data_IF_668799222024
#
_entry.id   IF_668799222024
#
_cell.length_a   1.000
_cell.length_b   1.000
_cell.length_c   1.000
_cell.angle_alpha   90.00
_cell.angle_beta   90.00
_cell.angle_gamma   90.00
#
_symmetry.space_group_name_H-M   'P 1'
#
loop_
_entity.id
_entity.type
_entity.pdbx_description
1 polymer ?
#
# COMPACT_ATOMS: atom_id res chain seq x y z
N UNK A 1 4.81 -7.71 -17.20
CA UNK A 1 4.56 -7.32 -16.29
C UNK A 1 3.36 -6.04 -15.41
N UNK A 2 2.95 -5.89 -14.10
CA UNK A 2 1.82 -5.27 -14.02
C UNK A 2 1.95 -4.17 -13.52
N UNK A 3 2.64 -2.81 -14.35
CA UNK A 3 3.20 -1.36 -14.40
C UNK A 3 2.18 -1.07 -13.30
N UNK A 4 0.91 -1.32 -13.10
CA UNK A 4 -0.11 -0.63 -12.08
C UNK A 4 0.26 -0.60 -10.99
N UNK A 5 0.45 -1.60 -10.58
CA UNK A 5 1.06 -1.94 -9.03
C UNK A 5 2.56 -1.10 -8.73
N UNK A 6 3.40 -1.12 -9.52
CA UNK A 6 4.25 -0.20 -9.09
C UNK A 6 3.82 1.35 -9.55
N UNK A 7 3.23 1.12 -9.80
CA UNK A 7 2.60 3.41 -9.97
C UNK A 7 2.00 3.50 -8.78
N UNK A 8 0.96 2.43 -8.38
CA UNK A 8 0.33 2.86 -7.39
C UNK A 8 0.80 2.62 -6.08
N UNK A 9 2.08 1.59 -6.17
CA UNK A 9 3.04 1.86 -4.85
C UNK A 9 3.86 2.98 -5.21
N UNK A 10 3.96 3.65 -5.93
CA UNK A 10 4.95 5.10 -6.09
C UNK A 10 3.89 5.86 -5.79
N UNK A 11 2.93 6.19 -6.23
CA UNK A 11 1.51 6.78 -6.08
C UNK A 11 1.43 7.37 -4.20
N UNK A 12 1.06 5.90 -3.95
CA UNK A 12 1.14 6.07 -2.35
C UNK A 12 2.68 6.02 -1.42
N UNK A 13 3.52 5.91 -1.57
CA UNK A 13 5.01 6.15 -0.80
C UNK A 13 5.49 7.32 -1.39
N UNK A 14 4.69 8.24 -2.05
CA UNK A 14 5.07 9.88 -2.38
C UNK A 14 4.26 11.10 -1.44
N UNK A 15 2.99 10.03 -1.67
CA UNK A 15 1.84 11.46 -1.24
C UNK A 15 1.42 10.67 0.51
N UNK A 16 1.59 11.19 1.87
CA UNK A 16 1.07 11.19 3.14
C UNK A 16 -0.41 11.33 3.10
N UNK A 17 -1.56 11.60 2.12
CA UNK A 17 -2.58 11.64 2.08
C UNK A 17 -3.54 10.33 1.63
N UNK A 18 -2.21 9.64 1.11
CA UNK A 18 -2.88 8.18 0.56
C UNK A 18 -2.41 7.39 1.56
N UNK A 19 -3.04 6.47 2.32
CA UNK A 19 -2.50 5.56 3.16
C UNK A 19 -3.04 3.74 3.51
N UNK A 20 -3.69 3.52 1.99
CA UNK A 20 -3.98 2.25 1.77
C UNK A 20 -3.97 2.12 0.51
N UNK A 21 -3.51 0.94 0.05
CA UNK A 21 -3.44 0.39 -1.12
C UNK A 21 -3.62 -1.34 -1.41
N UNK A 22 -4.70 -1.66 -1.88
CA UNK A 22 -5.59 -2.61 -1.56
C UNK A 22 -4.91 -3.19 -3.45
N UNK A 23 -3.96 -4.95 -3.38
CA UNK A 23 -3.84 -4.97 -4.42
C UNK A 23 -4.86 -6.13 -4.47
N UNK A 24 -5.29 -6.35 -5.72
CA UNK A 24 -6.81 -8.16 -5.52
C UNK A 24 -5.83 -8.67 -7.34
N UNK A 25 -6.63 -9.90 -6.95
CA UNK A 25 -6.02 -10.85 -8.18
C UNK A 25 -6.59 -12.40 -7.60
N UNK A 26 -6.15 -13.15 -8.61
CA UNK A 26 -6.17 -14.79 -8.49
C UNK A 26 -4.91 -15.09 -7.82
N UNK A 27 -5.05 -16.56 -6.43
CA UNK A 27 -4.26 -17.03 -5.73
C UNK A 27 -3.16 -17.47 -7.01
N UNK A 28 -1.64 -17.18 -6.37
CA UNK A 28 -0.04 -17.46 -6.71
C UNK A 28 0.17 -16.66 -8.09
N UNK A 29 -0.36 -15.68 -8.56
CA UNK A 29 -0.49 -14.52 -9.38
C UNK A 29 1.11 -13.92 -9.36
N UNK A 30 1.60 -13.59 -7.81
CA UNK A 30 2.21 -13.12 -7.27
C UNK A 30 2.20 -12.02 -6.83
N UNK A 31 1.41 -11.59 -6.41
CA UNK A 31 1.11 -9.93 -5.31
C UNK A 31 1.80 -9.69 -4.65
N UNK A 32 2.13 -10.61 -3.36
CA UNK A 32 2.87 -10.68 -2.42
C UNK A 32 4.76 -10.21 -2.99
N UNK A 33 4.84 -11.31 -3.86
CA UNK A 33 6.50 -10.93 -4.28
C UNK A 33 6.56 -9.60 -5.52
N UNK A 34 5.60 -9.19 -6.00
CA UNK A 34 5.72 -7.79 -6.84
C UNK A 34 6.01 -6.71 -5.78
N UNK A 35 5.33 -6.93 -4.08
CA UNK A 35 5.06 -5.88 -3.35
C UNK A 35 6.44 -5.85 -2.74
N UNK A 36 6.67 -7.00 -2.57
CA UNK A 36 7.84 -6.97 -1.74
C UNK A 36 9.17 -6.63 -2.12
N UNK A 37 9.37 -7.56 -3.84
CA UNK A 37 10.58 -6.82 -4.44
C UNK A 37 10.33 -5.58 -4.89
N UNK A 38 9.43 -4.53 -5.05
CA UNK A 38 9.37 -3.32 -5.50
C UNK A 38 9.93 -2.50 -3.84
N UNK A 39 9.57 -2.99 -3.03
CA UNK A 39 10.11 -2.32 -1.60
C UNK A 39 11.25 -2.74 -0.94
N UNK A 40 11.40 -3.77 -1.71
CA UNK A 40 13.00 -3.99 -1.34
C UNK A 40 14.29 -3.20 -2.58
N UNK A 41 13.94 -3.18 -3.41
CA UNK A 41 14.72 -2.57 -4.86
C UNK A 41 14.55 -1.25 -4.55
N UNK A 42 13.40 -0.73 -3.93
CA UNK A 42 13.86 1.07 -3.31
C UNK A 42 13.76 1.19 -2.35
N UNK A 43 14.82 0.38 -1.49
CA UNK A 43 15.27 0.44 0.15
C UNK A 43 13.64 1.14 0.82
N UNK A 44 13.27 0.50 0.83
CA UNK A 44 11.20 1.25 1.55
C UNK A 44 11.40 0.32 2.58
N UNK A 45 11.50 0.68 3.81
CA UNK A 45 11.03 0.36 5.46
C UNK A 45 10.03 -0.25 5.49
N UNK A 46 9.88 -1.25 5.57
CA UNK A 46 8.44 -1.56 5.57
C UNK A 46 8.08 -3.48 6.67
N UNK A 47 7.20 -3.58 7.35
CA UNK A 47 6.97 -4.45 7.91
C UNK A 47 5.70 -4.99 7.99
N UNK A 48 6.07 -5.77 7.78
CA UNK A 48 5.02 -7.49 7.49
C UNK A 48 4.13 -7.59 8.87
N UNK A 49 2.57 -7.11 8.88
CA UNK A 49 1.58 -7.54 9.88
C UNK A 49 1.21 -8.69 9.82
N UNK A 50 1.33 -9.83 10.78
CA UNK A 50 0.56 -11.03 10.15
C UNK A 50 -0.59 -10.89 10.84
N UNK A 51 -1.47 -12.52 9.58
CA UNK A 51 -3.00 -12.43 9.84
C UNK A 51 -3.95 -12.39 10.41
N UNK A 52 -2.77 -13.77 11.58
CA UNK A 52 -3.70 -14.29 12.76
C UNK A 52 -2.72 -12.81 13.98
N UNK A 53 -3.25 -11.82 13.87
CA UNK A 53 -2.86 -11.16 14.70
C UNK A 53 -4.72 -10.85 15.50
N UNK A 54 -4.70 -10.69 16.64
CA UNK A 54 -5.71 -10.54 17.55
C UNK A 54 -5.56 -8.80 17.89
N UNK A 55 -7.34 -8.39 18.09
CA UNK A 55 -7.38 -6.73 18.27
C UNK A 55 -7.08 -6.54 19.95
N UNK A 56 -6.40 -7.37 20.51
CA UNK A 56 -5.60 -6.86 21.96
C UNK A 56 -4.45 -6.82 21.40
N UNK A 57 -3.66 -7.13 20.48
CA UNK A 57 -2.12 -6.99 20.19
C UNK A 57 -2.12 -6.02 19.09
N UNK A 58 -3.51 -5.15 18.54
CA UNK A 58 -3.15 -3.82 17.91
C UNK A 58 -3.18 -2.79 19.07
N UNK A 59 -3.76 -2.95 20.41
CA UNK A 59 -3.92 -2.22 20.95
C UNK A 59 -3.19 -1.49 22.32
N UNK A 60 -2.52 -0.79 22.71
CA UNK A 60 -1.50 -0.66 24.15
C UNK A 60 -2.65 -1.25 24.52
N UNK A 61 -2.17 -2.18 25.77
CA UNK A 61 -2.86 -3.06 26.56
C UNK A 61 -1.53 -2.71 28.07
N UNK A 62 -2.57 -3.19 29.12
CA UNK A 62 -1.88 -2.71 30.32
C UNK A 62 -1.32 -4.27 30.53
N UNK A 63 0.17 -4.56 30.39
CA UNK A 63 0.85 -5.71 31.25
C UNK A 63 0.46 -6.04 32.65
N UNK A 64 -0.66 -7.11 32.95
CA UNK A 64 -1.07 -7.21 34.56
C UNK A 64 0.37 -7.68 35.04
N UNK A 65 0.66 -8.35 35.01
CA UNK A 65 1.41 -9.42 35.21
C UNK A 65 2.72 -8.00 35.66
N UNK A 66 3.46 -7.49 34.42
CA UNK A 66 4.39 -7.04 35.19
C UNK A 66 4.05 -5.43 35.74
N UNK A 67 2.93 -5.17 35.89
CA UNK A 67 2.39 -3.96 36.75
C UNK A 67 2.51 -4.31 38.35
N UNK A 68 1.74 -5.89 38.19
CA UNK A 68 1.90 -6.33 39.87
C UNK A 68 3.05 -6.42 40.21
N UNK A 69 4.41 -7.20 39.64
CA UNK A 69 5.57 -7.13 40.15
C UNK A 69 6.46 -5.70 40.14
N UNK A 70 5.73 -4.56 39.57
CA UNK A 70 6.95 -3.40 39.39
C UNK A 70 6.23 -2.63 40.80
N UNK A 71 4.75 -2.91 40.88
CA UNK A 71 3.96 -1.85 41.73
C UNK A 71 3.52 -0.57 40.69
N UNK A 72 4.07 -0.53 39.28
CA UNK A 72 3.84 0.73 38.34
C UNK A 72 2.53 -0.14 37.16
N UNK A 73 2.03 0.64 36.52
CA UNK A 73 1.22 0.66 35.29
C UNK A 73 2.19 0.62 34.20
N UNK A 74 2.39 -0.64 33.62
CA UNK A 74 3.30 -1.29 32.36
C UNK A 74 2.25 -0.95 31.62
N UNK A 75 3.00 -0.73 30.45
CA UNK A 75 1.99 -0.71 28.72
C UNK A 75 2.91 -1.66 28.49
N UNK A 76 2.01 -3.07 27.84
CA UNK A 76 2.76 -3.36 26.70
C UNK A 76 2.42 -2.50 25.28
N UNK A 77 3.69 -2.21 24.49
CA UNK A 77 3.98 -1.60 23.31
C UNK A 77 3.00 -2.38 22.07
N UNK A 78 2.31 -1.99 21.72
CA UNK A 78 1.47 -2.11 20.72
C UNK A 78 2.61 -3.27 19.40
N UNK A 79 1.86 -4.05 18.66
CA UNK A 79 2.46 -4.54 17.73
C UNK A 79 2.94 -3.26 16.65
N UNK A 80 2.58 -2.36 16.51
CA UNK A 80 2.51 -1.33 15.81
C UNK A 80 3.39 0.04 15.93
N UNK A 81 3.89 -0.23 16.96
CA UNK A 81 4.99 0.81 17.77
C UNK A 81 6.16 0.57 17.51
N UNK A 82 6.48 1.16 16.26
CA UNK A 82 7.72 1.02 15.61
C UNK A 82 8.07 2.35 14.35
N UNK A 83 8.95 3.04 15.56
CA UNK A 83 8.75 4.45 14.35
C UNK A 83 9.48 5.00 13.37
N UNK A 84 10.27 3.70 12.76
CA UNK A 84 11.37 3.54 11.62
C UNK A 84 10.12 2.93 10.19
N UNK A 85 9.29 2.45 10.47
CA UNK A 85 8.23 1.61 9.51
C UNK A 85 7.70 2.88 8.78
N UNK A 86 7.78 2.86 7.15
CA UNK A 86 7.05 3.61 6.42
C UNK A 86 5.49 3.19 5.79
N UNK A 87 5.93 1.32 6.24
CA UNK A 87 5.07 0.38 4.97
C UNK A 87 4.52 -0.45 6.05
N UNK A 88 2.86 -0.74 6.68
CA UNK A 88 2.68 -1.76 6.71
C UNK A 88 2.28 -3.19 5.20
N UNK A 89 2.63 -3.96 5.21
CA UNK A 89 2.00 -4.88 4.45
C UNK A 89 1.77 -6.32 5.28
N UNK A 90 0.13 -6.44 4.38
CA UNK A 90 -0.52 -7.28 4.87
C UNK A 90 -0.98 -8.26 3.87
N UNK A 91 -0.29 -9.51 4.10
CA UNK A 91 -0.13 -10.20 2.98
C UNK A 91 -1.21 -11.20 3.22
N UNK A 92 -2.31 -11.81 2.55
CA UNK A 92 -3.56 -12.69 2.56
C UNK A 92 -4.31 -11.94 3.37
N UNK A 93 -4.78 -10.54 3.37
CA UNK A 93 -6.05 -9.88 4.26
C UNK A 93 -6.82 -10.68 4.30
N UNK A 94 -7.58 -11.20 3.41
CA UNK A 94 -8.78 -11.59 2.99
C UNK A 94 -8.83 -12.79 4.20
N UNK A 95 -7.69 -13.22 4.99
CA UNK A 95 -7.43 -13.92 6.18
C UNK A 95 -7.52 -13.26 7.61
N UNK A 96 -7.36 -12.08 7.62
CA UNK A 96 -7.61 -11.13 8.76
C UNK A 96 -9.45 -11.01 9.11
N UNK A 97 -9.90 -11.26 10.20
CA UNK A 97 -11.38 -10.75 10.72
C UNK A 97 -11.30 -9.10 10.36
N UNK A 98 -12.89 -8.99 10.07
CA UNK A 98 -13.15 -7.54 9.62
C UNK A 98 -13.00 -6.91 10.39
N UNK A 99 -12.89 -6.70 11.40
CA UNK A 99 -12.68 -6.09 12.47
C UNK A 99 -11.17 -5.74 13.07
N UNK A 100 -10.15 -6.71 12.59
CA UNK A 100 -8.92 -6.38 12.74
C UNK A 100 -8.69 -5.90 11.40
N UNK A 101 -8.74 -5.90 10.34
CA UNK A 101 -9.07 -5.28 8.89
C UNK A 101 -9.20 -3.61 8.87
N UNK A 102 -10.33 -3.61 9.36
CA UNK A 102 -10.48 -1.92 9.77
C UNK A 102 -10.29 -1.40 11.21
N UNK A 103 -9.78 -1.85 12.22
CA UNK A 103 -8.82 -1.19 13.20
C UNK A 103 -7.36 -1.18 12.16
N UNK A 104 -6.78 -1.66 11.77
CA UNK A 104 -5.90 -1.29 10.58
C UNK A 104 -5.46 -0.89 9.73
N UNK A 105 -6.63 -0.57 9.05
CA UNK A 105 -6.71 1.01 8.12
C UNK A 105 -7.31 1.61 8.98
N UNK A 106 -8.11 1.86 9.58
CA UNK A 106 -8.19 3.36 10.45
C UNK A 106 -6.88 3.79 11.04
N UNK A 107 -5.76 2.72 11.90
CA UNK A 107 -4.82 3.42 12.44
C UNK A 107 -3.30 3.17 11.65
N UNK A 108 -3.74 2.92 10.29
CA UNK A 108 -2.77 3.13 9.14
C UNK A 108 -3.24 4.77 9.00
N UNK A 109 -4.15 5.05 8.48
CA UNK A 109 -4.39 6.07 8.13
C UNK A 109 -4.08 7.86 9.36
N UNK A 110 -4.55 7.25 10.97
CA UNK A 110 -3.80 8.00 12.21
C UNK A 110 -2.57 8.29 11.95
N UNK A 111 -1.87 7.55 11.91
CA UNK A 111 -0.14 7.53 12.05
C UNK A 111 0.39 7.60 10.66
N UNK A 112 -0.30 8.00 9.60
CA UNK A 112 0.33 8.32 8.47
C UNK A 112 1.09 7.17 8.04
N UNK A 113 1.00 6.34 7.84
CA UNK A 113 1.59 4.99 7.25
C UNK A 113 0.69 4.28 6.59
N UNK A 114 1.83 4.25 5.42
CA UNK A 114 1.23 3.38 4.30
C UNK A 114 0.78 2.07 4.37
N UNK A 115 -0.88 1.43 4.25
CA UNK A 115 -1.05 -0.34 4.52
C UNK A 115 -0.91 -0.30 3.20
N UNK A 116 -0.42 -1.55 3.23
CA UNK A 116 -0.19 -2.39 1.32
C UNK A 116 -0.96 -3.56 2.31
N UNK A 117 -1.93 -4.09 1.30
CA UNK A 117 -2.78 -5.46 1.31
C UNK A 117 -3.56 -6.00 0.13
N UNK A 118 -2.67 -7.47 0.58
CA UNK A 118 -3.25 -8.35 -0.76
C UNK A 118 -4.12 -8.89 -0.44
N UNK A 119 -5.05 -9.32 -1.32
CA UNK A 119 -6.51 -10.27 -1.24
C UNK A 119 -6.61 -10.90 -2.25
N UNK A 120 -7.68 -12.00 -2.20
CA UNK A 120 -7.81 -12.76 -3.12
C UNK A 120 -8.95 -12.30 -4.43
N UNK A 121 -9.51 -12.51 -5.11
CA UNK A 121 -10.50 -12.21 -5.50
C UNK A 121 -11.67 -12.95 -6.00
N UNK A 122 -11.68 -13.94 -5.15
CA UNK A 122 -12.69 -14.81 -5.17
C UNK A 122 -13.21 -14.84 -4.06
N UNK A 123 -12.68 -14.29 -2.87
CA UNK A 123 -13.32 -14.21 -1.72
C UNK A 123 -13.98 -12.77 -1.18
N UNK A 124 -15.25 -12.12 -0.93
CA UNK A 124 -15.69 -11.06 -0.54
C UNK A 124 -15.00 -10.57 0.65
N UNK A 125 -13.63 -9.98 0.20
CA UNK A 125 -12.45 -10.22 0.94
C UNK A 125 -12.80 -8.61 2.01
N UNK A 126 -13.49 -7.77 1.70
CA UNK A 126 -13.95 -6.70 2.16
C UNK A 126 -14.86 -6.20 1.76
N UNK A 127 -15.88 -5.86 3.24
CA UNK A 127 -17.12 -4.87 3.33
C UNK A 127 -17.28 -3.77 2.65
N UNK A 128 -18.38 -3.01 2.54
CA UNK A 128 -18.24 -1.76 2.01
C UNK A 128 -17.58 -0.46 3.03
N UNK A 129 -17.71 -0.97 4.48
CA UNK A 129 -17.24 0.16 5.39
C UNK A 129 -15.91 0.10 5.08
N UNK A 130 -15.35 -1.16 5.09
CA UNK A 130 -13.70 -1.38 4.54
C UNK A 130 -13.26 -0.36 3.16
N UNK A 131 -13.81 -0.77 2.31
CA UNK A 131 -13.78 -0.30 0.61
C UNK A 131 -14.04 1.10 0.67
N UNK A 132 -14.81 1.91 1.83
CA UNK A 132 -14.59 3.49 2.05
C UNK A 132 -13.33 3.79 2.87
N UNK A 133 -12.42 3.25 3.40
CA UNK A 133 -11.10 3.63 4.10
C UNK A 133 -9.97 2.85 2.85
N UNK A 134 -10.65 2.29 1.88
CA UNK A 134 -9.30 2.04 1.04
C UNK A 134 -9.09 3.51 0.02
N UNK A 135 -7.78 3.91 -0.02
CA UNK A 135 -7.56 5.10 -0.88
C UNK A 135 -6.90 4.43 -2.59
N UNK A 136 -6.03 3.62 -2.67
CA UNK A 136 -6.40 3.50 -4.10
C UNK A 136 -6.64 1.11 -3.91
N UNK A 137 -6.94 1.40 -5.11
CA UNK A 137 -7.44 -0.18 -5.38
C UNK A 137 -7.09 -0.46 -6.64
N UNK A 138 -5.92 -2.03 -7.10
CA UNK A 138 -5.57 -2.38 -7.92
C UNK A 138 -5.64 -4.24 -8.56
N UNK A 139 -6.34 -4.18 -9.44
CA UNK A 139 -6.76 -5.30 -9.81
C UNK A 139 -5.28 -6.15 -10.50
N UNK A 140 -4.96 -7.08 -9.88
CA UNK A 140 -3.82 -7.85 -10.59
C UNK A 140 -4.04 -9.12 -11.74
N UNK A 141 -4.19 -8.98 -12.59
CA UNK A 141 -4.30 -10.33 -13.95
C UNK A 141 -2.91 -11.17 -13.87
N UNK A 142 -3.49 -12.43 -13.86
CA UNK A 142 -2.08 -13.59 -14.28
C UNK A 142 -1.65 -13.02 -15.33
N UNK A 143 -0.27 -13.55 -15.00
CA UNK A 143 0.91 -12.85 -16.39
C UNK A 143 0.69 -13.78 -17.65
N UNK A 144 0.97 -13.27 -18.68
CA UNK A 144 0.60 -13.86 -19.53
C UNK A 144 2.12 -15.06 -20.13
N UNK A 145 1.53 -15.90 -21.09
CA UNK A 145 2.39 -17.26 -21.44
C UNK A 145 3.61 -16.76 -21.65
N UNK A 146 3.86 -15.59 -22.33
CA UNK A 146 5.33 -14.90 -22.55
C UNK A 146 6.02 -14.82 -21.15
N UNK A 147 5.40 -14.51 -20.57
CA UNK A 147 5.96 -13.65 -18.76
C UNK A 147 6.38 -14.64 -18.25
N UNK A 148 5.35 -15.54 -18.19
CA UNK A 148 5.51 -17.00 -17.52
C UNK A 148 6.57 -17.89 -17.82
N UNK A 149 6.64 -18.49 -19.10
CA UNK A 149 7.58 -18.51 -20.07
C UNK A 149 9.35 -18.12 -19.54
N UNK A 150 9.38 -16.39 -19.64
CA UNK A 150 10.64 -16.14 -19.44
C UNK A 150 10.70 -16.37 -17.79
N UNK A 151 9.87 -16.06 -16.70
CA UNK A 151 10.17 -16.41 -15.09
C UNK A 151 10.79 -18.17 -15.27
N UNK A 152 9.87 -19.19 -15.55
CA UNK A 152 11.03 -20.03 -15.77
C UNK A 152 12.04 -20.53 -16.55
N UNK A 153 12.27 -19.91 -17.50
CA UNK A 153 13.49 -20.05 -17.78
C UNK A 153 14.36 -19.18 -17.01
N UNK A 154 14.41 -18.35 -16.76
CA UNK A 154 15.50 -17.78 -15.52
C UNK A 154 15.73 -18.53 -14.05
N UNK A 155 14.82 -19.17 -14.05
CA UNK A 155 14.38 -20.17 -12.74
C UNK A 155 15.04 -21.82 -13.35
N UNK A 156 15.12 -22.19 -14.57
CA UNK A 156 15.78 -23.24 -14.86
C UNK A 156 17.57 -22.53 -14.75
N UNK A 157 17.52 -21.28 -15.32
CA UNK A 157 19.32 -21.34 -15.53
C UNK A 157 19.99 -21.04 -14.12
N UNK A 158 19.34 -21.48 -12.92
CA UNK A 158 19.92 -21.24 -11.53
C UNK A 158 19.17 -20.32 -10.87
N UNK A 159 19.15 -19.18 -11.70
CA UNK A 159 18.66 -17.93 -10.57
C UNK A 159 17.86 -18.50 -9.90
N UNK A 160 17.64 -18.34 -8.36
CA UNK A 160 16.56 -18.65 -7.41
C UNK A 160 15.84 -17.46 -7.44
N UNK A 161 13.99 -17.87 -6.93
CA UNK A 161 13.28 -17.46 -7.74
C UNK A 161 13.62 -15.61 -6.78
N UNK A 162 14.09 -15.84 -5.53
CA UNK A 162 14.44 -14.71 -4.79
C UNK A 162 15.13 -13.33 -5.27
N UNK A 163 16.20 -14.14 -5.91
CA UNK A 163 17.28 -13.59 -6.90
C UNK A 163 16.52 -12.78 -8.34
N UNK A 164 15.54 -13.58 -9.15
CA UNK A 164 14.62 -12.97 -9.81
C UNK A 164 14.69 -11.52 -10.15
N UNK A 165 15.63 -10.53 -10.18
CA UNK A 165 15.12 -9.42 -10.11
C UNK A 165 14.04 -9.27 -11.63
N UNK A 166 13.22 -8.93 -11.64
CA UNK A 166 12.49 -9.11 -13.13
C UNK A 166 12.87 -7.90 -13.44
N UNK A 167 12.60 -7.78 -14.70
CA UNK A 167 13.81 -7.27 -15.60
C UNK A 167 13.61 -5.49 -15.93
N UNK A 168 12.12 -5.45 -15.25
CA UNK A 168 11.10 -4.20 -15.08
C UNK A 168 11.29 -2.80 -14.19
N UNK A 169 11.91 -3.56 -13.03
CA UNK A 169 11.76 -2.60 -12.21
C UNK A 169 13.57 -2.19 -12.48
N UNK A 170 13.15 -0.75 -13.08
CA UNK A 170 14.15 0.10 -13.36
C UNK A 170 15.04 0.41 -12.09
N UNK A 171 16.57 0.05 -11.93
CA UNK A 171 17.12 0.10 -10.40
C UNK A 171 17.38 2.02 -10.72
N UNK A 172 17.38 2.43 -12.03
CA UNK A 172 17.29 3.98 -12.31
C UNK A 172 15.98 4.60 -10.92
N UNK A 173 14.83 3.98 -10.84
CA UNK A 173 13.86 4.16 -9.82
C UNK A 173 13.86 4.36 -8.79
N UNK A 174 15.01 4.12 -7.77
CA UNK A 174 15.43 3.67 -6.68
C UNK A 174 15.48 4.66 -6.00
N UNK A 175 16.59 5.40 -6.27
CA UNK A 175 17.32 6.98 -5.56
C UNK A 175 16.09 7.99 -5.98
N UNK A 176 15.43 8.02 -7.29
CA UNK A 176 14.67 9.11 -7.47
C UNK A 176 12.82 8.91 -6.70
N UNK A 177 12.77 7.13 -6.46
CA UNK A 177 11.47 7.43 -5.50
C UNK A 177 12.03 7.91 -3.87
N UNK A 178 12.94 7.42 -3.67
CA UNK A 178 13.60 8.12 -2.34
C UNK A 178 13.36 9.52 -2.18
N UNK A 179 14.32 10.03 -3.34
CA UNK A 179 14.08 11.43 -3.32
C UNK A 179 12.99 12.36 -3.21
N UNK A 180 12.18 11.39 -3.94
CA UNK A 180 10.91 12.24 -4.15
C UNK A 180 9.83 12.08 -2.87
N UNK A 181 9.95 11.59 -2.09
CA UNK A 181 9.61 11.23 -0.89
C UNK A 181 9.66 12.51 0.16
N UNK A 182 9.68 13.65 -0.35
CA UNK A 182 9.38 14.59 0.41
C UNK A 182 7.88 15.19 0.28
N UNK A 183 7.18 15.32 1.33
CA UNK A 183 6.16 15.63 1.44
C UNK A 183 5.36 16.85 1.18
N UNK A 184 6.52 18.06 1.50
CA UNK A 184 6.58 19.50 1.22
C UNK A 184 6.28 19.49 0.00
N UNK A 185 6.87 18.48 -1.09
CA UNK A 185 7.16 19.02 -2.38
C UNK A 185 5.28 18.69 -2.74
N UNK A 186 4.46 17.73 -2.18
CA UNK A 186 2.93 17.58 -2.99
C UNK A 186 2.45 18.63 -2.83
N UNK A 187 2.62 19.33 -1.52
CA UNK A 187 1.63 20.46 -1.74
C UNK A 187 1.94 21.68 -2.06
N UNK A 188 3.01 21.57 -2.84
CA UNK A 188 3.38 22.92 -3.69
C UNK A 188 2.75 22.87 -5.46
N UNK A 189 2.59 21.11 -5.73
CA UNK A 189 1.82 20.90 -7.00
C UNK A 189 0.87 21.92 -7.19
N UNK A 190 0.89 22.71 -8.55
CA UNK A 190 -0.23 23.75 -8.74
C UNK A 190 -1.79 22.39 -9.34
N UNK A 191 -2.96 22.94 -8.59
CA UNK A 191 -4.10 21.98 -9.43
C UNK A 191 -4.95 23.28 -10.01
N UNK A 192 -4.62 23.06 -12.05
CA UNK A 192 -5.39 23.85 -12.69
C UNK A 192 -7.07 23.51 -12.52
N UNK A 193 -7.98 24.73 -12.40
CA UNK A 193 -9.64 24.46 -12.61
C UNK A 193 -10.14 23.59 -13.51
N UNK A 194 -9.25 23.31 -14.36
CA UNK A 194 -9.45 22.39 -15.80
C UNK A 194 -9.13 20.30 -15.03
N UNK A 195 -8.06 20.71 -14.00
CA UNK A 195 -8.31 19.31 -13.52
C UNK A 195 -9.13 19.37 -12.21
N UNK A 196 -9.51 20.00 -11.63
CA UNK A 196 -10.42 19.72 -10.54
C UNK A 196 -12.06 19.73 -11.22
N UNK A 197 -12.08 20.67 -12.24
CA UNK A 197 -13.52 19.59 -12.98
C UNK A 197 -13.37 18.64 -13.63
N UNK A 198 -12.01 17.79 -14.17
CA UNK A 198 -12.47 16.37 -15.00
C UNK A 198 -12.39 15.49 -13.67
N UNK A 199 -11.96 15.54 -12.02
CA UNK A 199 -11.95 15.03 -10.90
C UNK A 199 -13.25 15.12 -10.74
N UNK A 200 -14.32 16.40 -10.96
CA UNK A 200 -15.49 16.07 -10.58
C UNK A 200 -15.97 14.94 -11.56
N UNK A 201 -15.91 15.27 -12.77
CA UNK A 201 -16.16 14.63 -13.96
C UNK A 201 -16.25 13.06 -13.85
N UNK A 202 -14.99 12.94 -12.71
CA UNK A 202 -15.19 11.31 -12.99
C UNK A 202 -15.54 10.70 -12.12
N UNK A 203 -15.70 11.74 -10.97
CA UNK A 203 -16.58 11.22 -9.32
C UNK A 203 -17.68 11.40 -9.81
N UNK A 204 -18.73 12.07 -10.64
CA UNK A 204 -20.00 11.96 -10.70
C UNK A 204 -20.30 10.97 -11.66
N UNK A 205 -19.18 10.17 -12.66
CA UNK A 205 -19.49 9.37 -13.70
C UNK A 205 -19.63 7.84 -12.74
N UNK A 206 -18.72 7.82 -12.07
CA UNK A 206 -17.95 6.98 -10.89
C UNK A 206 -19.36 7.02 -9.86
N UNK A 207 -20.51 7.53 -9.96
CA UNK A 207 -21.88 7.64 -8.81
C UNK A 207 -21.41 7.58 -7.44
N UNK A 208 -20.24 8.26 -6.96
CA UNK A 208 -19.79 8.08 -5.93
C UNK A 208 -20.88 9.45 -5.39
N UNK A 209 -20.75 8.94 -3.63
CA UNK A 209 -21.64 10.41 -2.56
C UNK A 209 -20.46 10.86 -2.19
N UNK A 210 -20.77 12.07 -1.80
CA UNK A 210 -19.83 12.50 -1.12
C UNK A 210 -18.67 13.32 -1.55
N UNK A 211 -17.61 14.14 -1.55
CA UNK A 211 -16.28 14.80 -1.86
C UNK A 211 -15.25 13.81 -1.99
N UNK A 212 -15.07 12.87 -1.11
CA UNK A 212 -13.96 12.16 -0.89
C UNK A 212 -13.16 11.11 -2.38
N UNK A 213 -13.54 11.03 -3.25
CA UNK A 213 -13.53 10.69 -4.53
C UNK A 213 -12.85 11.64 -5.24
N UNK A 214 -13.09 12.58 -5.23
CA UNK A 214 -12.88 14.31 -5.83
C UNK A 214 -11.29 14.34 -5.07
N UNK A 215 -11.43 14.22 -3.89
CA UNK A 215 -10.08 14.85 -3.11
C UNK A 215 -9.19 13.64 -3.36
N UNK A 216 -9.42 12.25 -3.44
CA UNK A 216 -8.44 11.26 -3.78
C UNK A 216 -8.22 11.44 -4.91
N UNK A 217 -8.95 11.56 -6.03
CA UNK A 217 -8.43 12.00 -7.55
C UNK A 217 -7.23 13.25 -7.27
N UNK A 218 -7.65 13.97 -6.96
CA UNK A 218 -6.48 15.28 -7.09
C UNK A 218 -5.27 15.07 -6.58
N UNK A 219 -5.63 13.93 -5.17
CA UNK A 219 -3.87 13.30 -4.49
C UNK A 219 -3.40 12.68 -5.44
N UNK A 220 -4.13 11.69 -6.17
CA UNK A 220 -3.62 11.01 -7.09
C UNK A 220 -2.75 11.41 -8.30
N UNK A 221 -3.43 12.93 -8.54
CA UNK A 221 -3.02 13.41 -9.69
C UNK A 221 -1.70 14.38 -9.34
N UNK A 222 -2.01 14.85 -8.50
CA UNK A 222 -0.54 15.41 -7.76
C UNK A 222 0.46 14.38 -7.64
N UNK A 223 0.59 13.30 -7.29
CA UNK A 223 1.66 12.07 -7.29
C UNK A 223 2.13 11.92 -8.49
N UNK A 224 1.53 12.17 -9.31
CA UNK A 224 1.56 11.41 -11.15
C UNK A 224 2.60 12.40 -11.42
N UNK A 225 1.93 14.22 -11.47
CA UNK A 225 2.50 14.93 -11.20
C UNK A 225 3.75 15.40 -10.71
N UNK A 226 4.00 14.62 -9.37
CA UNK A 226 5.26 14.95 -8.73
C UNK A 226 6.08 13.41 -9.32
N UNK A 227 6.09 12.58 -9.83
CA UNK A 227 6.89 11.12 -10.27
C UNK A 227 7.02 12.02 -11.73
N UNK A 228 6.54 12.39 -12.47
CA UNK A 228 6.99 12.99 -13.78
C UNK A 228 8.11 14.51 -13.58
N UNK A 229 7.76 14.43 -12.41
CA UNK A 229 9.03 15.74 -12.36
C UNK A 229 8.18 17.20 -12.88
N UNK A 230 6.92 17.28 -12.64
CA UNK A 230 6.62 18.43 -13.07
C UNK A 230 5.91 19.15 -11.91
N UNK A 231 5.35 20.57 -12.21
CA UNK A 231 4.83 21.36 -11.10
C UNK A 231 3.35 21.64 -10.84
N UNK A 232 2.87 20.86 -11.63
CA UNK A 232 1.72 21.42 -12.13
C UNK A 232 0.96 19.98 -12.97
N UNK A 233 -0.46 19.51 -12.24
CA UNK A 233 -0.88 18.40 -12.62
C UNK A 233 -1.92 18.75 -14.19
#
# INVERSE_FOLDING_TARGET
MDTSVQEALKIGLVNDQIHSIVISGGTGIGKSFIVRQCLDTWHIPYRVIPVYIDNSQLQESIDFEASLEQGKMIMTSSLLDDDNTRCWLIDDGHVLSPEARHALLTEAKRRHILLIMTINHEDRALTDAEWELVDVHVSMEPASLESRVAVLQQTRDGISCADTVLPSIEEHSSEAVVSLIDHKRISSIAVPDAMISLAISYALQARTVGHGAEFLLLQVMKSLALLDGVSYC
#
